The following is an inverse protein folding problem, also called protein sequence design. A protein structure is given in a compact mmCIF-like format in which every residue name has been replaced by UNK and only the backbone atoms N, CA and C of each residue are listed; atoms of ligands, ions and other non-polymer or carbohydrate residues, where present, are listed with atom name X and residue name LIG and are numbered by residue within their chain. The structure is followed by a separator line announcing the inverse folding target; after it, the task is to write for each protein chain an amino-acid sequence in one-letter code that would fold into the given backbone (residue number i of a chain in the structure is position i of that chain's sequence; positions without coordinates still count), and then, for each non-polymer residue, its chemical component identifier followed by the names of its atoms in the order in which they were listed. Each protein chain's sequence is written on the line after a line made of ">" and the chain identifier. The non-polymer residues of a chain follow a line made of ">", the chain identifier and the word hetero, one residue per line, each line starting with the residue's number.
data_IF_911574183767
#
_entry.id   IF_911574183767
#
_cell.length_a   1.000
_cell.length_b   1.000
_cell.length_c   1.000
_cell.angle_alpha   90.00
_cell.angle_beta   90.00
_cell.angle_gamma   90.00
#
_symmetry.space_group_name_H-M   'P 1'
#
loop_
_entity.id
_entity.type
_entity.pdbx_description
1 polymer ?
#
# COMPACT_ATOMS: atom_id res chain seq x y z
N UNK A 1 15.70 9.48 8.17
CA UNK A 1 15.21 8.42 9.50
C UNK A 1 14.32 7.62 8.50
N UNK A 2 13.77 6.56 8.93
CA UNK A 2 12.96 5.88 8.11
C UNK A 2 10.80 6.01 8.55
N UNK A 3 11.32 7.05 9.84
CA UNK A 3 10.01 8.04 9.44
C UNK A 3 9.64 9.15 8.71
N UNK A 4 10.90 9.54 8.20
CA UNK A 4 10.73 10.52 7.55
C UNK A 4 10.07 9.86 6.07
N UNK A 5 10.82 9.12 5.69
CA UNK A 5 10.40 8.63 3.97
C UNK A 5 8.56 8.27 4.54
N UNK A 6 8.70 7.70 5.49
CA UNK A 6 7.10 6.82 5.56
C UNK A 6 5.70 7.98 5.07
N UNK A 7 6.12 9.15 6.02
CA UNK A 7 5.73 10.48 6.13
C UNK A 7 5.31 10.96 4.61
N UNK A 8 6.91 11.08 4.18
CA UNK A 8 6.59 11.71 3.03
C UNK A 8 5.81 10.90 1.87
N UNK A 9 5.99 9.70 1.53
CA UNK A 9 5.39 8.92 1.03
C UNK A 9 4.00 9.12 1.37
N UNK A 10 3.58 8.80 2.72
CA UNK A 10 2.26 8.77 2.69
C UNK A 10 1.05 10.60 2.38
N UNK A 11 1.95 11.30 2.28
CA UNK A 11 1.75 12.45 2.06
C UNK A 11 2.14 13.11 0.45
N UNK A 12 3.01 12.95 -0.12
CA UNK A 12 3.77 13.06 -1.42
C UNK A 12 3.70 11.93 -1.71
N UNK A 13 2.71 11.24 -2.36
CA UNK A 13 2.56 10.19 -3.03
C UNK A 13 2.71 10.59 -4.48
N UNK A 14 2.98 9.40 -5.65
CA UNK A 14 3.20 9.93 -7.13
C UNK A 14 1.12 9.31 -7.63
N UNK A 15 1.25 8.09 -6.99
CA UNK A 15 0.56 7.20 -7.02
C UNK A 15 -0.45 6.65 -5.99
N UNK A 16 -1.99 6.69 -5.86
CA UNK A 16 -2.50 6.12 -4.98
C UNK A 16 -3.65 4.79 -5.74
N UNK A 17 -3.60 3.86 -5.39
CA UNK A 17 -4.50 2.45 -5.74
C UNK A 17 -4.43 1.00 -4.84
N UNK A 18 -6.27 1.55 -5.17
CA UNK A 18 -6.92 0.63 -4.03
C UNK A 18 -6.26 -0.74 -4.50
N UNK A 19 -6.64 -1.84 -3.71
CA UNK A 19 -6.14 -2.73 -3.92
C UNK A 19 -6.97 -3.81 -3.00
N UNK A 20 -6.26 -4.92 -2.89
CA UNK A 20 -6.62 -6.26 -1.74
C UNK A 20 -5.02 -6.93 -0.94
N UNK A 21 -4.91 -6.73 0.28
CA UNK A 21 -3.89 -7.29 1.20
C UNK A 21 -4.00 -7.98 2.32
N UNK A 22 -3.14 -9.07 2.25
CA UNK A 22 -3.58 -10.38 3.07
C UNK A 22 -3.49 -9.87 4.70
N UNK A 23 -4.17 -10.24 5.03
CA UNK A 23 -4.55 -10.28 7.03
C UNK A 23 -5.54 -8.38 7.01
N UNK A 24 -6.30 -8.08 6.42
CA UNK A 24 -7.05 -6.75 6.44
C UNK A 24 -8.29 -6.81 5.86
N UNK A 25 -8.44 -8.40 5.89
CA UNK A 25 -9.96 -8.53 5.53
C UNK A 25 -10.89 -9.62 7.07
N UNK A 26 -11.75 -10.14 7.15
CA UNK A 26 -12.94 -10.50 8.17
C UNK A 26 -11.82 -11.60 8.52
N UNK A 27 -11.80 -12.04 9.61
CA UNK A 27 -10.73 -13.36 9.88
C UNK A 27 -9.15 -13.61 9.45
N UNK A 28 -8.41 -12.58 8.99
CA UNK A 28 -7.68 -12.42 8.52
C UNK A 28 -7.25 -12.60 6.92
N UNK A 29 -8.11 -12.53 6.36
CA UNK A 29 -8.41 -12.62 4.88
C UNK A 29 -8.02 -11.69 4.25
N UNK A 30 -8.32 -11.50 2.41
CA UNK A 30 -7.74 -10.35 1.76
C UNK A 30 -8.58 -9.41 2.27
N UNK A 31 -8.43 -7.99 2.65
CA UNK A 31 -9.13 -6.87 2.16
C UNK A 31 -8.67 -5.47 2.07
N UNK A 32 -9.55 -4.75 1.45
CA UNK A 32 -9.67 -3.51 1.05
C UNK A 32 -8.38 -2.88 1.40
N UNK A 33 -7.29 -2.00 0.69
CA UNK A 33 -6.20 -1.01 1.38
C UNK A 33 -5.89 0.03 0.18
N UNK A 34 -5.44 1.23 0.15
CA UNK A 34 -4.85 1.83 -0.26
C UNK A 34 -3.45 1.53 -0.67
N UNK A 35 -2.84 1.17 -1.15
CA UNK A 35 -1.61 1.67 -2.08
C UNK A 35 -0.61 2.92 -2.69
N UNK A 36 -0.10 3.32 -1.54
CA UNK A 36 0.66 4.70 -1.72
C UNK A 36 1.71 4.46 -2.29
N UNK A 37 1.96 5.07 -3.31
CA UNK A 37 3.44 4.93 -4.38
C UNK A 37 4.18 5.86 -4.54
N UNK A 38 5.68 6.08 -4.09
CA UNK A 38 6.59 7.17 -4.53
C UNK A 38 7.60 6.50 -5.14
N UNK A 39 7.66 6.60 -6.17
CA UNK A 39 8.93 5.77 -6.81
C UNK A 39 8.70 4.17 -7.02
N UNK A 40 9.67 3.54 -6.20
CA UNK A 40 9.64 2.03 -5.99
C UNK A 40 8.88 1.93 -4.96
N UNK A 41 8.74 2.58 -3.57
CA UNK A 41 8.54 2.20 -2.47
C UNK A 41 6.82 2.60 -1.99
N UNK A 42 6.29 2.02 -0.96
CA UNK A 42 4.47 1.64 -1.00
C UNK A 42 4.59 1.58 0.63
N UNK A 43 3.61 2.44 0.60
CA UNK A 43 3.06 2.73 1.71
C UNK A 43 1.52 2.14 2.02
N UNK A 44 1.21 0.81 2.71
CA UNK A 44 -0.39 0.71 2.72
C UNK A 44 -0.96 1.09 3.62
N UNK A 45 -2.25 1.71 3.36
CA UNK A 45 -3.24 2.37 4.51
C UNK A 45 -4.28 1.25 4.02
N UNK A 46 -5.19 1.87 5.13
CA UNK A 46 -6.74 1.34 5.43
C UNK A 46 -7.35 2.90 4.29
N UNK A 47 -8.49 2.34 3.92
CA UNK A 47 -9.48 3.12 3.48
C UNK A 47 -9.46 4.19 4.02
N UNK A 48 -9.93 4.49 5.33
CA UNK A 48 -9.47 5.61 6.48
C UNK A 48 -8.49 6.43 6.88
N UNK A 49 -7.08 5.86 5.48
CA UNK A 49 -5.97 6.67 5.90
C UNK A 49 -4.97 5.86 7.09
N UNK A 50 -5.55 4.53 7.80
CA UNK A 50 -5.11 4.51 8.70
C UNK A 50 -3.62 3.28 8.32
N UNK A 51 -2.85 3.05 9.24
CA UNK A 51 -1.23 2.71 8.21
C UNK A 51 -1.38 1.34 8.92
N UNK A 52 -0.80 0.62 7.65
CA UNK A 52 -0.86 -0.88 7.89
C UNK A 52 0.84 -1.27 8.07
N UNK A 53 1.31 -1.10 6.72
CA UNK A 53 2.86 -1.42 6.66
C UNK A 53 3.64 -0.20 5.61
N UNK A 54 5.19 -0.58 5.48
CA UNK A 54 5.93 -0.24 4.37
C UNK A 54 6.66 -1.32 3.48
N UNK A 55 6.28 -1.45 2.28
CA UNK A 55 6.96 -1.97 1.29
C UNK A 55 8.03 -1.56 0.57
N UNK A 56 9.19 -1.75 1.12
CA UNK A 56 10.84 -1.59 0.40
C UNK A 56 10.61 -1.74 -0.97
N UNK A 57 10.88 -1.36 -2.03
CA UNK A 57 10.96 -1.84 -3.54
C UNK A 57 9.27 -2.27 -3.50
N UNK A 58 8.04 -1.87 -3.25
CA UNK A 58 7.23 -2.65 -2.63
C UNK A 58 6.40 -2.47 -4.05
N UNK A 59 6.74 -1.91 -5.06
CA UNK A 59 6.23 -1.99 -6.96
C UNK A 59 6.45 -3.95 -6.67
N UNK A 60 7.40 -4.26 -6.70
CA UNK A 60 7.12 -5.28 -7.18
C UNK A 60 6.66 -6.50 -6.57
N UNK A 61 5.93 -6.35 -5.09
CA UNK A 61 5.12 -7.16 -4.45
C UNK A 61 3.88 -7.33 -5.24
N UNK A 62 3.43 -8.69 -5.32
CA UNK A 62 2.32 -9.48 -6.07
C UNK A 62 0.64 -8.56 -5.78
N UNK A 63 0.72 -8.26 -4.33
CA UNK A 63 -0.52 -7.50 -4.58
C UNK A 63 -0.79 -6.22 -5.36
N UNK A 64 0.68 -5.18 -4.55
CA UNK A 64 0.81 -4.33 -5.81
C UNK A 64 0.44 -4.46 -6.97
N UNK A 65 1.19 -5.33 -8.11
CA UNK A 65 0.86 -5.87 -9.56
C UNK A 65 -0.02 -5.53 -9.80
N UNK A 66 -1.00 -6.71 -8.81
CA UNK A 66 -1.91 -6.87 -8.49
C UNK A 66 -3.06 -5.79 -8.93
N UNK A 67 -3.13 -4.93 -8.10
CA UNK A 67 -3.49 -3.83 -7.70
C UNK A 67 -3.53 -3.09 -9.31
N UNK A 68 -2.00 -2.47 -9.36
CA UNK A 68 -1.85 -1.51 -10.90
C UNK A 68 -2.86 -2.15 -11.98
N UNK A 69 -2.61 -3.63 -12.05
CA UNK A 69 -3.23 -4.20 -13.12
C UNK A 69 -4.68 -4.32 -13.08
N UNK A 70 -5.34 -3.89 -11.73
CA UNK A 70 -7.17 -3.80 -11.57
C UNK A 70 -7.05 -5.35 -11.04
N UNK A 71 -6.82 -6.68 -10.86
CA UNK A 71 -6.23 -7.65 -10.55
C UNK A 71 -6.51 -7.96 -9.23
N UNK A 72 -7.45 -7.48 -8.46
CA UNK A 72 -7.18 -7.53 -6.94
C UNK A 72 -8.45 -8.01 -6.16
#
# INVERSE_FOLDING_TARGET
>A
MVINKINDIAKNYDKIVMGTFKGQGYQNSRGFVNFRIKGSDVVVTKADGSFVTVLKDGINNTSVKNALEGNY
#
